data_IF_259255563887
#
_entry.id   IF_259255563887
#
_cell.length_a   1.000
_cell.length_b   1.000
_cell.length_c   1.000
_cell.angle_alpha   90.00
_cell.angle_beta   90.00
_cell.angle_gamma   90.00
#
_symmetry.space_group_name_H-M   'P 1'
#
loop_
_entity.id
_entity.type
_entity.pdbx_description
1 polymer ?
#
# COMPACT_ATOMS: atom_id res chain seq x y z
N UNK A 1 -24.93 -13.04 -8.21
CA UNK A 1 -23.53 -12.22 -8.82
C UNK A 1 -22.75 -12.76 -7.51
N UNK A 2 -21.68 -13.01 -8.24
CA UNK A 2 -20.35 -13.29 -7.42
C UNK A 2 -19.88 -11.31 -7.22
N UNK A 3 -19.98 -10.72 -6.14
CA UNK A 3 -19.37 -9.51 -6.28
C UNK A 3 -18.05 -9.84 -6.40
N UNK A 4 -17.17 -9.09 -6.88
CA UNK A 4 -15.87 -9.11 -7.51
C UNK A 4 -15.16 -8.02 -5.48
N UNK A 5 -14.63 -8.40 -5.53
CA UNK A 5 -13.57 -7.46 -4.17
C UNK A 5 -12.64 -7.01 -4.78
N UNK A 6 -12.84 -5.03 -4.78
CA UNK A 6 -12.15 -4.38 -5.10
C UNK A 6 -11.37 -4.00 -4.31
N UNK A 7 -9.68 -3.90 -4.53
CA UNK A 7 -8.88 -3.37 -3.19
C UNK A 7 -8.03 -2.38 -4.02
N UNK A 8 -7.25 -1.01 -3.39
CA UNK A 8 -6.66 -0.26 -3.46
C UNK A 8 -5.35 -0.24 -2.38
N UNK A 9 -4.37 -0.34 -2.67
CA UNK A 9 -2.80 0.13 -2.63
C UNK A 9 -2.92 1.85 -1.95
N UNK A 10 -2.76 2.36 -1.40
CA UNK A 10 -2.69 3.76 -1.02
C UNK A 10 -0.87 3.96 -0.38
N UNK A 11 -0.17 4.38 -1.19
CA UNK A 11 1.28 4.57 -1.10
C UNK A 11 1.87 6.02 -1.07
N UNK A 12 1.81 7.06 0.25
CA UNK A 12 2.22 8.23 0.40
C UNK A 12 3.41 7.93 -0.07
N UNK A 13 4.11 9.60 -0.60
CA UNK A 13 5.33 9.31 -1.69
C UNK A 13 5.36 10.88 -1.71
N UNK A 14 7.38 11.41 -1.06
CA UNK A 14 7.59 12.37 -1.61
C UNK A 14 9.16 12.57 -1.29
N UNK A 15 9.38 12.79 -2.86
CA UNK A 15 10.87 13.32 -3.03
C UNK A 15 12.02 14.05 -2.48
N UNK A 16 11.74 14.41 -0.79
CA UNK A 16 11.99 15.69 -0.34
C UNK A 16 13.02 15.35 0.38
N UNK A 17 13.58 14.17 1.02
CA UNK A 17 14.83 13.97 1.51
C UNK A 17 16.12 13.50 1.10
N UNK A 18 16.84 14.47 1.45
CA UNK A 18 18.59 14.09 0.53
C UNK A 18 19.06 13.18 0.79
N UNK A 19 18.40 12.02 1.86
CA UNK A 19 19.18 10.92 1.77
C UNK A 19 18.16 9.81 2.30
N UNK A 20 16.91 9.55 1.58
CA UNK A 20 16.55 9.10 2.27
C UNK A 20 15.88 8.73 -0.03
N UNK A 21 16.41 7.36 -0.79
CA UNK A 21 16.09 7.30 -2.23
C UNK A 21 14.90 7.07 -2.24
N UNK A 22 14.22 7.91 -1.89
CA UNK A 22 12.80 7.50 -2.16
C UNK A 22 12.39 7.30 -4.07
N UNK A 23 12.69 7.78 -4.87
CA UNK A 23 12.95 7.24 -5.91
C UNK A 23 12.96 6.02 -6.62
N UNK A 24 14.43 5.59 -6.04
CA UNK A 24 14.59 4.38 -6.05
C UNK A 24 14.22 2.95 -5.53
N UNK A 25 13.56 3.30 -4.16
CA UNK A 25 12.20 2.83 -3.70
C UNK A 25 10.92 2.59 -4.36
N UNK A 26 10.52 3.91 -5.05
CA UNK A 26 9.15 3.87 -6.07
C UNK A 26 9.22 3.26 -7.47
N UNK A 27 10.74 3.24 -8.08
CA UNK A 27 11.47 2.42 -9.29
C UNK A 27 11.31 0.88 -8.56
N UNK A 28 11.16 0.94 -7.74
CA UNK A 28 11.76 -0.80 -7.49
C UNK A 28 10.03 -1.60 -6.54
N UNK A 29 9.13 -0.77 -6.20
CA UNK A 29 7.78 -1.13 -5.72
C UNK A 29 7.18 -1.31 -6.71
N UNK A 30 7.09 -0.23 -7.87
CA UNK A 30 5.92 0.01 -8.77
C UNK A 30 5.70 -1.54 -9.59
N UNK A 31 7.34 -1.94 -10.07
CA UNK A 31 6.94 -3.70 -10.93
C UNK A 31 6.65 -4.86 -9.74
N UNK A 32 7.36 -4.67 -8.77
CA UNK A 32 7.34 -5.75 -7.44
C UNK A 32 5.68 -5.77 -7.05
N UNK A 33 5.51 -5.05 -6.60
CA UNK A 33 4.01 -4.85 -6.25
C UNK A 33 2.81 -5.40 -6.98
N UNK A 34 3.04 -4.75 -8.19
CA UNK A 34 2.33 -4.76 -9.65
C UNK A 34 2.26 -6.22 -9.65
N UNK A 35 3.39 -7.01 -9.89
CA UNK A 35 3.31 -8.24 -10.00
C UNK A 35 2.99 -9.32 -8.81
N UNK A 36 3.09 -8.61 -7.52
CA UNK A 36 2.86 -9.58 -6.41
C UNK A 36 1.35 -9.86 -6.87
N UNK A 37 0.71 -8.62 -6.55
CA UNK A 37 -0.75 -8.27 -6.54
C UNK A 37 -1.57 -9.37 -7.54
N UNK A 38 -0.87 -9.01 -9.38
CA UNK A 38 -1.07 -9.60 -10.43
C UNK A 38 -1.23 -11.29 -10.12
N UNK A 39 -0.46 -11.84 -9.94
CA UNK A 39 0.00 -13.13 -9.20
C UNK A 39 -0.84 -13.66 -8.56
N UNK A 40 -1.21 -12.86 -7.42
CA UNK A 40 -2.29 -13.20 -6.38
C UNK A 40 -3.66 -13.14 -6.37
N UNK A 41 -3.93 -12.30 -7.53
CA UNK A 41 -5.52 -11.76 -7.58
C UNK A 41 -5.88 -12.83 -9.15
N UNK A 42 -4.56 -13.30 -9.66
CA UNK A 42 -5.20 -14.16 -10.60
C UNK A 42 -5.85 -15.35 -10.44
N UNK A 43 -7.07 -15.51 -11.01
CA UNK A 43 -8.08 -16.44 -10.86
C UNK A 43 -8.75 -16.83 -9.81
N UNK A 44 -8.70 -15.36 -8.92
CA UNK A 44 -9.55 -14.89 -7.62
C UNK A 44 -10.56 -13.75 -8.16
N UNK A 45 -11.99 -13.93 -8.05
CA UNK A 45 -12.59 -12.27 -8.33
C UNK A 45 -12.11 -11.24 -7.10
N UNK A 46 -10.58 -10.81 -7.53
CA UNK A 46 -10.66 -9.78 -7.23
C UNK A 46 -10.03 -9.23 -8.16
N UNK A 47 -10.24 -7.67 -7.87
CA UNK A 47 -9.44 -6.57 -8.88
C UNK A 47 -8.55 -5.81 -7.83
N UNK A 48 -7.30 -4.70 -8.49
CA UNK A 48 -6.48 -4.23 -7.58
C UNK A 48 -6.21 -2.54 -8.05
N UNK A 49 -6.03 -1.66 -7.36
CA UNK A 49 -5.25 -0.24 -7.97
C UNK A 49 -3.82 -0.08 -6.99
N UNK A 50 -3.28 0.58 -7.48
CA UNK A 50 -1.87 1.23 -6.95
C UNK A 50 -1.86 2.40 -6.72
N UNK A 51 -2.24 3.36 -5.97
CA UNK A 51 -2.54 4.97 -6.13
C UNK A 51 -0.95 5.38 -5.13
N UNK A 52 0.02 5.84 -5.99
CA UNK A 52 0.96 7.13 -5.38
C UNK A 52 0.59 8.29 -5.40
N UNK A 53 0.81 8.78 -3.75
CA UNK A 53 0.08 9.92 -3.26
C UNK A 53 1.16 10.60 -3.12
N UNK A 54 1.82 11.48 -4.50
CA UNK A 54 2.61 12.46 -4.48
C UNK A 54 2.71 13.74 -3.69
N UNK A 55 3.28 14.08 -2.56
CA UNK A 55 3.29 15.36 -1.86
C UNK A 55 3.87 16.50 -3.05
N UNK A 56 3.51 17.83 -3.21
CA UNK A 56 3.93 18.42 -3.87
C UNK A 56 5.55 19.13 -2.84
N UNK A 57 6.21 19.89 -3.70
CA UNK A 57 7.21 20.23 -3.00
C UNK A 57 7.38 21.95 -3.11
N UNK A 58 6.51 21.59 -2.08
CA UNK A 58 6.26 23.53 -1.80
C UNK A 58 7.08 23.96 -0.29
N UNK A 59 7.69 23.20 -0.18
CA UNK A 59 8.67 23.34 1.57
C UNK A 59 8.13 22.97 2.49
N UNK A 60 7.30 22.65 2.22
CA UNK A 60 6.21 22.02 3.53
C UNK A 60 6.75 20.56 3.89
N UNK A 61 6.78 20.09 5.22
CA UNK A 61 7.32 19.15 5.79
C UNK A 61 5.64 17.90 5.43
N UNK A 62 6.32 16.28 4.59
CA UNK A 62 6.03 15.62 4.61
C UNK A 62 4.98 15.35 5.54
N UNK A 63 3.56 15.16 4.83
CA UNK A 63 2.56 14.95 5.98
C UNK A 63 1.88 13.20 5.32
N UNK A 64 1.86 12.45 5.74
CA UNK A 64 1.95 11.02 5.03
C UNK A 64 0.67 10.72 5.70
N UNK A 65 0.01 11.10 6.53
CA UNK A 65 -1.42 11.20 7.01
C UNK A 65 -2.41 11.47 6.00
N UNK A 66 -2.23 12.96 5.88
CA UNK A 66 -2.92 14.20 5.30
C UNK A 66 -3.18 13.16 3.66
N UNK A 67 -2.09 12.71 3.19
CA UNK A 67 -2.33 12.34 1.64
C UNK A 67 -2.98 10.80 1.77
N UNK A 68 -2.51 10.13 3.00
CA UNK A 68 -3.56 8.87 2.38
C UNK A 68 -5.01 8.98 2.57
N UNK A 69 -5.45 10.26 3.33
CA UNK A 69 -6.57 10.67 3.94
C UNK A 69 -7.09 11.23 2.88
N UNK A 70 -6.26 11.94 1.56
CA UNK A 70 -6.81 12.21 0.35
C UNK A 70 -7.35 11.41 -0.71
N UNK A 71 -6.15 10.81 -0.80
CA UNK A 71 -6.09 9.31 -1.32
C UNK A 71 -7.46 8.07 -0.74
N UNK A 72 -7.65 8.08 0.33
CA UNK A 72 -9.06 7.60 0.65
C UNK A 72 -10.43 8.23 0.11
N UNK A 73 -10.48 9.41 0.60
CA UNK A 73 -11.53 10.60 0.08
C UNK A 73 -11.69 10.67 -1.37
N UNK A 74 -10.89 10.91 -1.87
CA UNK A 74 -10.72 10.69 -3.63
C UNK A 74 -11.42 9.22 -4.13
N UNK A 75 -11.64 8.08 -3.46
CA UNK A 75 -11.39 7.15 -4.20
C UNK A 75 -12.44 5.60 -3.62
N UNK A 76 -13.15 7.33 -1.98
CA UNK A 76 -14.03 5.98 -0.66
C UNK A 76 -15.09 5.50 -1.39
N UNK A 77 -15.71 5.86 -2.75
CA UNK A 77 -16.72 4.57 -3.02
C UNK A 77 -16.26 3.89 -3.89
N UNK A 78 -15.30 3.45 -4.62
CA UNK A 78 -14.76 3.00 -5.91
C UNK A 78 -14.36 1.80 -5.41
N UNK A 79 -13.89 1.06 -4.23
CA UNK A 79 -13.00 0.53 -3.55
C UNK A 79 -13.44 -0.21 -1.85
N UNK A 80 -13.42 -1.92 -2.24
CA UNK A 80 -13.92 -2.52 -1.00
C UNK A 80 -12.72 -2.70 0.01
N UNK A 81 -11.59 -2.26 -0.07
CA UNK A 81 -10.78 -2.67 0.82
C UNK A 81 -9.57 -1.68 0.61
N UNK A 82 -8.87 -1.11 1.46
CA UNK A 82 -7.61 0.04 1.45
C UNK A 82 -6.20 -0.43 2.53
N UNK A 83 -5.37 -0.69 1.66
CA UNK A 83 -4.36 -0.96 2.17
C UNK A 83 -3.01 0.48 2.24
N UNK A 84 -2.92 0.52 3.21
CA UNK A 84 -1.93 1.65 3.47
C UNK A 84 -0.41 1.45 3.39
N UNK A 85 0.17 1.79 2.30
CA UNK A 85 1.41 1.19 2.20
C UNK A 85 2.89 1.94 2.36
N UNK A 86 3.82 1.64 3.03
CA UNK A 86 4.87 2.34 2.44
C UNK A 86 5.64 2.16 1.30
N UNK A 87 6.09 2.46 0.72
CA UNK A 87 6.99 2.69 -0.89
C UNK A 87 8.53 1.65 -0.78
N UNK A 88 8.78 1.67 0.50
CA UNK A 88 9.90 1.33 0.92
C UNK A 88 9.95 -0.36 1.71
N UNK A 89 8.59 -0.94 1.79
CA UNK A 89 8.11 -1.99 1.78
C UNK A 89 7.47 -3.06 0.65
N UNK A 90 8.29 -4.10 0.98
CA UNK A 90 8.15 -5.43 -0.08
C UNK A 90 7.58 -6.28 0.45
N UNK A 91 6.52 -6.75 0.28
CA UNK A 91 5.73 -8.26 0.96
C UNK A 91 5.69 -9.57 -0.04
N UNK A 92 6.66 -10.57 1.27
CA UNK A 92 6.26 -11.73 0.93
C UNK A 92 5.19 -12.57 0.18
N UNK A 93 5.53 -13.90 0.14
CA UNK A 93 3.99 -14.81 -0.53
C UNK A 93 3.15 -14.92 0.23
N UNK A 94 3.84 -15.10 1.86
CA UNK A 94 3.07 -15.56 2.72
C UNK A 94 1.75 -14.43 3.13
N UNK A 95 2.30 -13.36 2.84
CA UNK A 95 1.19 -11.85 3.10
C UNK A 95 0.43 -11.87 1.96
N UNK A 96 0.45 -12.61 0.87
CA UNK A 96 -0.55 -12.48 -0.12
C UNK A 96 -2.00 -12.60 0.12
N UNK A 97 -2.64 -13.32 1.46
CA UNK A 97 -3.89 -13.18 1.79
C UNK A 97 -4.51 -11.94 2.15
N UNK A 98 -3.82 -11.29 3.47
CA UNK A 98 -3.59 -9.86 3.59
C UNK A 98 -3.96 -8.90 2.28
N UNK A 99 -3.60 -9.29 1.36
CA UNK A 99 -3.70 -7.93 0.31
C UNK A 99 -4.70 -8.49 -1.11
N UNK A 100 -5.43 -9.76 -0.69
CA UNK A 100 -6.23 -10.03 -1.30
C UNK A 100 -8.18 -10.60 -0.84
N UNK A 101 -7.97 -10.42 0.73
CA UNK A 101 -8.80 -10.61 1.06
C UNK A 101 -9.52 -9.54 1.77
N UNK A 102 -11.01 -9.27 1.89
CA UNK A 102 -11.54 -8.65 3.07
C UNK A 102 -11.43 -8.87 4.60
N UNK A 103 -10.91 -8.29 5.28
CA UNK A 103 -10.38 -8.26 6.56
C UNK A 103 -11.97 -8.70 7.35
N UNK A 104 -12.05 -9.64 8.10
CA UNK A 104 -13.26 -10.20 9.37
C UNK A 104 -13.37 -9.65 10.53
N UNK A 105 -12.26 -8.71 10.91
CA UNK A 105 -12.72 -8.47 12.45
C UNK A 105 -12.16 -7.29 12.57
N UNK A 106 -11.96 -6.57 11.56
CA UNK A 106 -11.81 -4.93 11.60
C UNK A 106 -10.07 -5.01 10.95
N UNK A 107 -9.97 -3.81 11.27
CA UNK A 107 -8.21 -2.84 10.55
C UNK A 107 -7.41 -3.64 11.13
N UNK A 108 -6.41 -4.08 10.13
CA UNK A 108 -5.54 -5.11 10.11
C UNK A 108 -4.25 -4.39 9.83
N UNK A 109 -3.07 -4.48 11.20
CA UNK A 109 -1.77 -4.01 10.53
C UNK A 109 -0.73 -5.18 10.44
N UNK A 110 -0.26 -5.24 9.28
CA UNK A 110 0.47 -5.72 7.74
C UNK A 110 1.83 -5.91 8.37
N UNK A 111 2.48 -4.70 8.77
CA UNK A 111 3.78 -4.66 9.01
C UNK A 111 4.50 -5.32 10.14
N UNK A 112 3.67 -5.83 11.38
CA UNK A 112 3.95 -6.62 12.04
C UNK A 112 4.69 -7.88 11.89
N UNK A 113 4.42 -7.94 10.96
CA UNK A 113 5.11 -9.49 10.25
C UNK A 113 6.42 -9.47 9.50
N UNK A 114 6.97 -7.74 9.25
CA UNK A 114 8.60 -7.79 8.50
C UNK A 114 9.66 -7.48 9.51
N UNK A 115 10.28 -8.93 9.46
CA UNK A 115 11.50 -8.05 10.77
C UNK A 115 12.22 -6.96 11.16
N UNK A 116 12.13 -6.02 10.23
CA UNK A 116 12.63 -4.61 10.58
C UNK A 116 11.84 -3.82 11.83
N UNK A 117 10.65 -5.06 11.93
CA UNK A 117 9.90 -4.12 13.16
C UNK A 117 9.48 -4.96 14.28
N UNK A 118 10.39 -6.38 14.23
CA UNK A 118 10.02 -7.29 15.31
C UNK A 118 10.51 -7.07 16.20
N UNK A 119 11.71 -6.23 16.14
CA UNK A 119 12.62 -5.71 17.28
C UNK A 119 12.66 -5.08 17.99
N UNK A 120 11.51 -3.95 17.89
CA UNK A 120 11.20 -3.16 19.08
C UNK A 120 10.35 -3.32 20.21
N UNK A 121 10.73 -4.74 20.50
CA UNK A 121 9.88 -5.31 21.87
C UNK A 121 11.01 -5.84 22.95
N UNK A 122 12.31 -5.08 22.61
CA UNK A 122 13.61 -5.49 23.64
C UNK A 122 13.35 -4.43 25.06
#
# INVERSE_FOLDING_TARGET
>A
MQNSVRVVVLVPFCDNHPTQHRQAHLHEFVPYMTNFLYRHCAGKSVSFHIFILEQSLDGRKFNRGKLLNAGFDMSRNDYDVYIFHDVDLLPEDDLSKLYTSVPHVGPMHIARVWERYSDNYT
#
